data_IF_826874640500
#
_entry.id   IF_826874640500
#
_cell.length_a   1.000
_cell.length_b   1.000
_cell.length_c   1.000
_cell.angle_alpha   90.00
_cell.angle_beta   90.00
_cell.angle_gamma   90.00
#
_symmetry.space_group_name_H-M   'P 1'
#
loop_
_entity.id
_entity.type
_entity.pdbx_description
1 polymer ?
#
# COMPACT_ATOMS: atom_id res chain seq x y z
N UNK A 1 15.29 -11.74 -7.23
CA UNK A 1 15.86 -13.03 -7.68
C UNK A 1 14.49 -13.64 -7.33
N UNK A 2 13.98 -14.44 -8.39
CA UNK A 2 12.97 -15.37 -8.80
C UNK A 2 13.24 -16.95 -7.34
N UNK A 3 12.07 -17.14 -7.20
CA UNK A 3 11.93 -17.86 -5.49
C UNK A 3 12.08 -19.23 -6.80
N UNK A 4 12.05 -20.10 -5.51
CA UNK A 4 12.41 -21.76 -5.72
C UNK A 4 10.88 -22.07 -6.53
N UNK A 5 9.76 -21.34 -6.52
CA UNK A 5 8.78 -21.61 -7.14
C UNK A 5 9.01 -20.82 -8.70
N UNK A 6 9.84 -20.10 -8.79
CA UNK A 6 9.48 -18.65 -9.80
C UNK A 6 9.01 -17.92 -10.24
N UNK A 7 8.03 -17.34 -8.94
CA UNK A 7 7.71 -16.26 -8.27
C UNK A 7 9.02 -15.00 -7.61
N UNK A 8 8.90 -13.84 -8.28
CA UNK A 8 9.93 -13.00 -8.23
C UNK A 8 9.22 -12.24 -6.75
N UNK A 9 9.58 -12.55 -5.37
CA UNK A 9 9.62 -12.37 -3.99
C UNK A 9 9.84 -10.95 -3.81
N UNK A 10 9.41 -10.35 -3.47
CA UNK A 10 10.52 -8.62 -2.79
C UNK A 10 10.64 -9.53 -1.60
N UNK A 11 12.04 -8.86 -0.84
CA UNK A 11 12.34 -9.94 0.09
C UNK A 11 12.16 -8.79 1.49
N UNK A 12 11.74 -7.69 0.97
CA UNK A 12 10.67 -6.54 1.70
C UNK A 12 10.27 -5.82 1.87
N UNK A 13 9.01 -6.15 1.54
CA UNK A 13 7.58 -5.19 0.47
C UNK A 13 7.34 -4.10 1.76
N UNK A 14 7.60 -2.99 1.03
CA UNK A 14 7.45 -1.57 1.88
C UNK A 14 6.10 -1.21 1.35
N UNK A 15 5.65 -0.83 0.25
CA UNK A 15 4.49 -0.38 -0.96
C UNK A 15 3.65 -1.84 -1.17
N UNK A 16 2.26 -1.84 -1.40
CA UNK A 16 1.06 -2.84 -1.32
C UNK A 16 0.31 -2.05 -1.83
N UNK A 17 0.29 -2.45 -3.41
CA UNK A 17 -1.13 -1.64 -4.13
C UNK A 17 -1.89 -2.89 -4.65
N UNK A 18 -3.37 -2.18 -4.29
CA UNK A 18 -4.78 -3.65 -4.95
C UNK A 18 -5.50 -2.74 -5.14
N UNK A 19 -5.86 -3.50 -6.63
CA UNK A 19 -6.85 -2.99 -7.60
C UNK A 19 -8.56 -3.31 -6.49
N UNK A 20 -9.31 -2.03 -6.71
CA UNK A 20 -10.51 -2.26 -6.18
C UNK A 20 -11.20 -2.43 -7.35
N UNK A 21 -11.35 -3.57 -7.44
CA UNK A 21 -12.36 -4.38 -9.20
C UNK A 21 -13.37 -3.81 -8.79
N UNK A 22 -14.22 -3.57 -9.58
CA UNK A 22 -16.02 -3.39 -9.59
C UNK A 22 -16.41 -2.26 -8.79
N UNK A 23 -14.94 -1.56 -8.65
CA UNK A 23 -15.19 -0.41 -7.38
C UNK A 23 -15.25 -0.67 -6.15
N UNK A 24 -14.91 -1.46 -5.53
CA UNK A 24 -15.32 -2.95 -4.40
C UNK A 24 -14.13 -2.53 -3.76
N UNK A 25 -14.14 -1.27 -3.03
CA UNK A 25 -13.14 -0.86 -2.18
C UNK A 25 -12.88 -1.17 -0.77
N UNK A 26 -14.19 -2.43 -0.50
CA UNK A 26 -14.10 -2.90 0.91
C UNK A 26 -13.26 -4.52 0.85
N UNK A 27 -13.77 -5.21 -0.18
CA UNK A 27 -12.71 -6.12 -0.92
C UNK A 27 -11.61 -5.66 -0.71
N UNK A 28 -10.88 -4.32 -1.97
CA UNK A 28 -9.88 -4.12 -1.90
C UNK A 28 -9.44 -4.08 -0.35
N UNK A 29 -9.72 -3.33 0.22
CA UNK A 29 -9.27 -2.94 1.86
C UNK A 29 -8.75 -4.30 2.10
N UNK A 30 -10.04 -5.53 2.77
CA UNK A 30 -9.36 -6.48 3.12
C UNK A 30 -8.38 -7.42 2.66
N UNK A 31 -8.13 -7.02 1.21
CA UNK A 31 -7.24 -7.28 0.47
C UNK A 31 -5.95 -6.72 0.87
N UNK A 32 -6.06 -5.43 0.59
CA UNK A 32 -4.54 -4.52 1.12
C UNK A 32 -4.45 -5.27 2.38
N UNK A 33 -5.13 -4.71 3.47
CA UNK A 33 -4.46 -4.83 4.95
C UNK A 33 -3.79 -6.60 5.01
N UNK A 34 -4.51 -7.54 4.87
CA UNK A 34 -3.83 -8.84 4.61
C UNK A 34 -2.38 -8.88 4.10
N UNK A 35 -2.28 -8.56 2.78
CA UNK A 35 -1.26 -8.10 2.39
C UNK A 35 -0.22 -7.07 3.37
N UNK A 36 -0.22 -6.30 3.80
CA UNK A 36 0.07 -5.34 4.58
C UNK A 36 0.71 -6.00 5.85
N UNK A 37 -0.17 -6.63 6.82
CA UNK A 37 0.03 -7.22 7.87
C UNK A 37 1.09 -8.85 7.78
N UNK A 38 1.11 -9.39 5.92
CA UNK A 38 1.99 -10.34 5.39
C UNK A 38 3.62 -9.32 5.66
N UNK A 39 3.28 -8.38 4.94
CA UNK A 39 4.72 -7.51 4.79
C UNK A 39 5.57 -7.19 5.56
N UNK A 40 4.74 -6.77 6.86
CA UNK A 40 5.21 -6.35 8.10
C UNK A 40 6.08 -7.48 8.53
N UNK A 41 5.44 -8.94 8.59
CA UNK A 41 5.96 -9.95 9.03
C UNK A 41 7.38 -10.98 8.39
N UNK A 42 7.11 -10.21 6.84
CA UNK A 42 8.35 -10.76 5.77
C UNK A 42 9.13 -9.49 6.28
N UNK A 43 9.28 -8.15 6.58
CA UNK A 43 10.26 -7.55 7.16
C UNK A 43 10.67 -7.66 8.49
N UNK A 44 10.27 -8.23 9.25
CA UNK A 44 10.14 -8.26 10.61
C UNK A 44 10.85 -7.03 11.71
N UNK A 45 9.97 -5.89 11.21
CA UNK A 45 10.31 -4.96 11.63
C UNK A 45 8.69 -4.43 11.99
N UNK A 46 8.22 -4.39 12.86
CA UNK A 46 6.92 -4.14 13.03
C UNK A 46 6.96 -2.69 13.49
N UNK A 47 8.14 -1.88 13.92
CA UNK A 47 8.41 -0.07 14.08
C UNK A 47 8.40 0.31 12.90
N UNK A 48 8.55 -0.12 11.51
CA UNK A 48 8.87 0.37 10.42
C UNK A 48 7.24 0.21 10.03
N UNK A 49 6.97 1.56 9.56
CA UNK A 49 4.99 1.26 8.54
C UNK A 49 5.46 0.85 7.25
N UNK A 50 4.12 -0.03 7.02
CA UNK A 50 4.29 -0.70 5.56
C UNK A 50 2.99 -0.09 5.10
N UNK A 51 3.24 0.67 3.66
CA UNK A 51 2.20 1.53 2.98
C UNK A 51 1.00 0.40 2.17
N UNK A 52 -0.05 1.24 2.17
CA UNK A 52 -1.05 0.54 1.45
C UNK A 52 -1.95 1.33 0.55
N UNK A 53 -1.84 1.33 -0.95
CA UNK A 53 -2.38 1.51 -1.62
C UNK A 53 -3.90 0.67 -2.31
N UNK A 54 -5.39 1.27 -2.16
CA UNK A 54 -6.29 0.84 -2.87
C UNK A 54 -7.03 1.55 -3.69
N UNK A 55 -6.66 1.03 -5.21
CA UNK A 55 -7.30 2.09 -6.35
C UNK A 55 -8.14 1.51 -7.27
N UNK A 56 -9.35 1.97 -7.89
CA UNK A 56 -9.80 1.51 -8.90
C UNK A 56 -9.52 2.28 -10.63
N UNK A 57 -8.52 2.87 -10.76
CA UNK A 57 -7.78 3.58 -11.61
C UNK A 57 -8.55 5.23 -11.30
N UNK A 58 -9.62 5.65 -11.24
CA UNK A 58 -9.94 6.80 -10.95
C UNK A 58 -9.81 7.37 -9.69
N UNK A 59 -10.10 6.66 -8.07
CA UNK A 59 -9.98 7.23 -6.94
C UNK A 59 -8.75 6.37 -6.72
N UNK A 60 -8.15 7.13 -5.68
CA UNK A 60 -6.99 6.41 -4.99
C UNK A 60 -6.91 6.83 -3.40
N UNK A 61 -6.89 5.38 -3.00
CA UNK A 61 -7.23 5.89 -1.42
C UNK A 61 -5.60 4.96 -0.82
N UNK A 62 -5.17 5.50 0.76
CA UNK A 62 -3.96 5.54 0.74
C UNK A 62 -3.75 5.13 2.59
N UNK A 63 -3.12 4.52 2.61
CA UNK A 63 -3.09 3.85 4.45
C UNK A 63 -1.65 3.52 4.63
N UNK A 64 -1.16 2.99 6.14
CA UNK A 64 -0.27 2.64 6.45
C UNK A 64 -0.44 1.46 7.66
N UNK A 65 0.28 0.86 7.50
CA UNK A 65 0.31 -0.58 8.98
C UNK A 65 1.49 0.02 10.00
N UNK A 66 1.77 0.54 11.20
CA UNK A 66 2.29 0.79 11.84
C UNK A 66 2.21 -0.06 13.32
N UNK A 67 2.81 -0.78 13.99
CA UNK A 67 2.70 -1.73 14.80
C UNK A 67 1.33 -2.53 14.72
N UNK A 68 0.34 -2.52 15.48
CA UNK A 68 -0.93 -2.93 15.09
C UNK A 68 -2.17 -1.86 14.83
N UNK A 69 -1.83 -0.66 14.43
CA UNK A 69 -2.02 0.21 14.05
C UNK A 69 -2.39 0.71 12.15
N UNK A 70 -3.93 0.77 11.49
CA UNK A 70 -4.11 0.36 10.80
C UNK A 70 -4.82 1.41 10.57
N UNK A 71 -4.23 3.07 10.21
CA UNK A 71 -4.47 4.05 9.36
C UNK A 71 -4.73 4.66 7.94
N UNK A 72 -5.98 4.58 7.66
CA UNK A 72 -6.36 4.89 6.62
C UNK A 72 -6.19 6.63 6.26
N UNK A 73 -5.99 7.13 5.41
CA UNK A 73 -5.43 8.69 5.37
C UNK A 73 -7.46 9.12 5.03
N UNK A 74 -7.99 10.21 5.74
CA UNK A 74 -9.06 10.19 5.15
C UNK A 74 -9.61 11.04 4.17
N UNK A 75 -8.72 11.50 2.96
CA UNK A 75 -8.52 11.96 2.38
C UNK A 75 -8.53 11.12 0.60
N UNK A 76 -9.91 11.55 -0.26
CA UNK A 76 -9.59 10.33 -1.70
C UNK A 76 -8.77 11.38 -2.47
N UNK A 77 -8.43 10.65 -3.42
CA UNK A 77 -7.71 11.44 -4.47
C UNK A 77 -7.89 10.66 -5.68
N UNK A 78 -8.27 11.62 -6.71
CA UNK A 78 -8.84 11.58 -7.77
C UNK A 78 -7.77 11.95 -8.84
N UNK A 79 -7.77 11.26 -10.60
CA UNK A 79 -7.05 11.57 -11.71
C UNK A 79 -7.42 12.54 -12.25
N UNK A 80 -8.56 13.59 -12.04
CA UNK A 80 -9.10 14.51 -12.28
C UNK A 80 -7.82 15.74 -11.45
N UNK A 81 -7.62 15.60 -9.97
CA UNK A 81 -6.64 16.33 -9.85
C UNK A 81 -4.91 15.74 -10.07
N UNK A 82 -4.19 15.50 -11.27
CA UNK A 82 -3.13 14.83 -11.10
C UNK A 82 -1.90 15.34 -10.07
N UNK A 83 -1.89 16.82 -9.97
CA UNK A 83 -0.84 17.34 -9.25
C UNK A 83 -1.14 16.95 -7.56
N UNK A 84 -2.35 16.66 -6.84
CA UNK A 84 -2.57 16.65 -5.95
C UNK A 84 -2.16 14.98 -5.56
N UNK A 85 -2.81 14.04 -6.53
CA UNK A 85 -2.02 12.44 -6.74
C UNK A 85 -1.30 12.36 -7.07
N UNK A 86 -0.21 12.98 -7.68
CA UNK A 86 1.14 12.39 -7.60
C UNK A 86 1.84 12.94 -6.65
N UNK A 87 1.60 14.17 -5.73
CA UNK A 87 2.12 14.61 -4.74
C UNK A 87 1.66 13.58 -3.39
N UNK A 88 1.02 12.76 -3.35
CA UNK A 88 0.30 11.80 -2.59
C UNK A 88 1.09 10.32 -2.90
N UNK A 89 1.55 10.11 -4.10
CA UNK A 89 2.24 9.12 -4.71
C UNK A 89 3.71 9.12 -4.41
N UNK A 90 4.07 10.79 -4.66
CA UNK A 90 5.67 11.06 -4.19
C UNK A 90 6.08 11.24 -2.57
N UNK A 91 4.84 11.51 -1.68
CA UNK A 91 4.85 11.40 -0.67
C UNK A 91 5.38 9.64 -0.15
N UNK A 92 4.40 8.86 -0.68
CA UNK A 92 4.21 7.58 0.08
C UNK A 92 6.13 6.99 -0.43
N UNK A 93 6.34 6.89 -1.83
CA UNK A 93 7.57 6.72 -2.01
C UNK A 93 8.58 7.10 -1.21
N UNK A 94 8.79 8.47 -0.64
CA UNK A 94 10.00 8.76 -0.14
C UNK A 94 9.61 8.27 1.36
N UNK A 95 8.85 8.90 1.68
CA UNK A 95 8.33 8.03 3.28
C UNK A 95 8.89 6.25 3.37
N UNK A 96 8.51 5.30 2.28
CA UNK A 96 8.91 4.32 1.88
C UNK A 96 10.73 3.98 2.21
N UNK A 97 11.28 5.22 1.41
CA UNK A 97 12.59 4.72 1.17
C UNK A 97 13.74 5.38 2.71
N UNK A 98 12.62 6.25 3.56
CA UNK A 98 13.78 7.07 4.52
C UNK A 98 13.45 6.60 5.50
N UNK A 99 12.56 5.46 6.28
CA UNK A 99 12.83 5.50 7.56
C UNK A 99 13.25 3.61 7.84
#
# INVERSE_FOLDING_TARGET
MKSELGKTVLERPIIIIVEAKKNDFEQGWGQCLAELVAAQKLNENPRKPVYGIVTDGNLWQFSKLLADEFIKDSENFTIDNLSHLYGALDYIVESSEHE
#
